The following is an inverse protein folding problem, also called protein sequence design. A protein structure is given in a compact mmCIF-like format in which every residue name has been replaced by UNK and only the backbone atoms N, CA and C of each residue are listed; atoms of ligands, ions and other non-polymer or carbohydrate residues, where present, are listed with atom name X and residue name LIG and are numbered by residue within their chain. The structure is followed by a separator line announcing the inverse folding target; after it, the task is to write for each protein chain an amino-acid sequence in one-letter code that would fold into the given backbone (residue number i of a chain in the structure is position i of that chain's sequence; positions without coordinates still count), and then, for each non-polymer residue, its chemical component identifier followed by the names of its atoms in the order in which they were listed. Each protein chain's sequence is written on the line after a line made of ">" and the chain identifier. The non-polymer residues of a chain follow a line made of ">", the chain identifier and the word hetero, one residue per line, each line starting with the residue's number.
data_IF_595045130265
#
_entry.id   IF_595045130265
#
_cell.length_a   1.000
_cell.length_b   1.000
_cell.length_c   1.000
_cell.angle_alpha   90.00
_cell.angle_beta   90.00
_cell.angle_gamma   90.00
#
_symmetry.space_group_name_H-M   'P 1'
#
loop_
_entity.id
_entity.type
_entity.pdbx_description
1 polymer ?
#
# COMPACT_ATOMS: atom_id res chain seq x y z
N UNK A 1 -15.20 1.78 13.30
CA UNK A 1 -13.60 2.31 12.82
C UNK A 1 -13.15 0.79 12.29
N UNK A 2 -12.67 1.57 11.27
CA UNK A 2 -12.06 0.93 10.10
C UNK A 2 -11.08 0.33 10.56
N UNK A 3 -10.11 -0.89 10.11
CA UNK A 3 -8.88 -0.80 10.30
C UNK A 3 -8.11 -1.20 8.44
N UNK A 4 -7.23 -0.96 8.31
CA UNK A 4 -6.07 -0.91 7.21
C UNK A 4 -4.88 -1.22 7.72
N UNK A 5 -4.60 -3.01 7.09
CA UNK A 5 -3.81 -3.65 7.34
C UNK A 5 -2.93 -3.39 5.93
N UNK A 6 -1.45 -2.38 6.24
CA UNK A 6 -0.82 -2.49 5.03
C UNK A 6 0.46 -2.58 5.37
N UNK A 7 0.91 -3.41 4.24
CA UNK A 7 2.22 -3.99 3.85
C UNK A 7 3.16 -3.26 3.92
N UNK A 8 3.55 -1.61 3.61
CA UNK A 8 4.55 -0.59 4.11
C UNK A 8 3.64 0.19 4.88
N UNK A 9 4.22 1.40 5.23
CA UNK A 9 4.14 2.25 5.65
C UNK A 9 3.52 3.29 4.69
N UNK A 10 4.11 3.84 3.42
CA UNK A 10 3.83 4.68 2.04
C UNK A 10 2.53 3.76 1.57
N UNK A 11 2.14 2.73 1.43
CA UNK A 11 0.75 2.06 1.48
C UNK A 11 -0.30 2.47 2.71
N UNK A 12 0.13 2.80 4.36
CA UNK A 12 -0.76 2.76 5.03
C UNK A 12 -0.91 4.33 5.40
N UNK A 13 -0.02 5.55 4.76
CA UNK A 13 -0.28 6.55 4.10
C UNK A 13 -0.81 7.06 3.32
N UNK A 14 -1.34 6.55 2.31
CA UNK A 14 -2.09 6.34 0.81
C UNK A 14 -3.51 6.20 1.49
N UNK A 15 -3.96 5.41 2.49
CA UNK A 15 -5.11 4.93 2.69
C UNK A 15 -5.22 6.37 3.30
N UNK A 16 -4.73 6.37 4.57
CA UNK A 16 -4.89 7.44 5.51
C UNK A 16 -5.36 8.51 4.54
N UNK A 17 -4.37 9.11 3.91
CA UNK A 17 -4.66 10.53 2.78
C UNK A 17 -6.36 10.25 2.08
N UNK A 18 -6.62 9.05 1.76
CA UNK A 18 -7.80 8.68 1.22
C UNK A 18 -8.62 8.96 2.17
N UNK A 19 -8.82 7.92 3.35
CA UNK A 19 -9.69 8.11 4.40
C UNK A 19 -9.93 9.94 4.67
N UNK A 20 -9.26 10.90 5.05
CA UNK A 20 -9.24 12.49 4.84
C UNK A 20 -10.24 12.73 3.76
N UNK A 21 -9.53 12.45 2.61
CA UNK A 21 -10.78 12.67 1.05
C UNK A 21 -12.19 12.42 1.56
N UNK A 22 -12.40 11.71 2.55
CA UNK A 22 -13.93 11.06 2.49
C UNK A 22 -14.19 11.45 3.70
N UNK A 23 -13.86 12.47 4.66
CA UNK A 23 -14.07 13.51 5.79
C UNK A 23 -14.08 12.16 6.99
N UNK A 24 -13.25 11.41 6.77
CA UNK A 24 -12.55 10.39 7.84
C UNK A 24 -11.44 10.95 8.87
N UNK A 25 -11.56 11.05 9.88
CA UNK A 25 -10.11 11.14 10.56
C UNK A 25 -9.19 9.77 10.80
N UNK A 26 -8.13 9.53 10.65
CA UNK A 26 -7.39 8.43 10.46
C UNK A 26 -5.73 8.61 10.99
N UNK A 27 -5.51 7.73 11.21
CA UNK A 27 -3.87 7.54 11.87
C UNK A 27 -3.12 6.37 11.80
N UNK A 28 -2.05 6.50 11.15
CA UNK A 28 -0.96 5.66 10.48
C UNK A 28 -0.37 5.42 12.35
N UNK A 29 -0.26 3.98 12.20
CA UNK A 29 0.47 3.59 13.16
C UNK A 29 0.71 1.92 12.62
N UNK A 30 2.39 2.36 13.32
CA UNK A 30 3.72 0.98 13.15
C UNK A 30 2.96 -0.05 14.25
N UNK A 31 2.53 -0.12 15.18
CA UNK A 31 2.14 -0.76 16.64
C UNK A 31 0.03 -0.63 16.15
N UNK A 32 -0.68 -1.66 16.61
CA UNK A 32 -1.78 -1.81 16.55
C UNK A 32 -2.62 -1.35 18.21
N UNK A 33 -2.62 0.38 18.23
CA UNK A 33 -3.27 0.67 19.29
C UNK A 33 -4.78 0.86 19.35
N UNK A 34 -5.56 0.07 19.60
CA UNK A 34 -6.95 0.05 19.42
C UNK A 34 -7.81 1.45 19.99
N UNK A 35 -7.35 1.85 20.89
CA UNK A 35 -7.32 3.30 21.85
C UNK A 35 -7.35 4.21 20.95
N UNK A 36 -8.21 4.39 19.97
CA UNK A 36 -7.77 5.89 19.79
C UNK A 36 -9.35 6.78 19.39
N UNK A 37 -10.02 7.96 18.88
CA UNK A 37 -10.42 8.65 18.59
C UNK A 37 -10.79 8.37 16.74
N UNK A 38 -10.18 8.13 16.16
CA UNK A 38 -9.78 8.00 14.94
C UNK A 38 -10.39 6.77 13.95
N UNK A 39 -11.11 7.54 13.43
CA UNK A 39 -12.42 6.63 12.36
C UNK A 39 -11.44 5.35 11.66
N UNK A 40 -10.23 6.09 11.59
CA UNK A 40 -9.64 4.63 10.64
C UNK A 40 -8.19 4.49 10.84
N UNK A 41 -7.93 3.49 11.23
CA UNK A 41 -6.60 2.83 11.94
C UNK A 41 -6.01 2.41 10.70
N UNK A 42 -4.89 3.24 9.84
CA UNK A 42 -4.02 2.77 8.94
C UNK A 42 -2.82 1.60 9.66
N UNK A 43 -2.69 0.46 10.11
CA UNK A 43 -1.20 0.16 10.42
C UNK A 43 -0.29 -0.67 9.33
N UNK A 44 0.85 0.13 9.76
CA UNK A 44 1.74 -0.21 9.03
C UNK A 44 2.36 -1.58 9.42
N UNK A 45 2.13 -2.76 8.43
CA UNK A 45 3.48 -4.00 9.22
C UNK A 45 4.50 -4.02 8.76
N UNK A 46 5.00 -3.31 7.92
CA UNK A 46 6.11 -3.52 7.38
C UNK A 46 6.31 -4.80 6.88
N UNK A 47 5.61 -6.06 5.80
CA UNK A 47 5.85 -7.08 6.04
C UNK A 47 6.31 -7.27 4.31
N UNK A 48 6.29 -6.29 3.52
CA UNK A 48 6.41 -6.48 2.14
C UNK A 48 7.96 -6.96 1.47
N UNK A 49 8.75 -6.83 2.43
CA UNK A 49 10.02 -6.83 2.72
C UNK A 49 10.92 -8.13 3.57
N UNK A 50 9.71 -8.75 4.04
CA UNK A 50 10.07 -10.44 4.62
C UNK A 50 10.16 -10.88 4.20
N UNK A 51 11.01 -11.88 4.86
CA UNK A 51 10.48 -13.79 4.56
C UNK A 51 8.99 -14.01 4.58
N UNK A 52 8.56 -15.10 3.61
CA UNK A 52 6.92 -15.30 3.98
C UNK A 52 7.14 -15.74 5.99
N UNK A 53 7.69 -16.51 5.96
CA UNK A 53 7.41 -17.21 7.77
C UNK A 53 7.30 -16.06 8.63
N UNK A 54 8.62 -14.76 8.16
CA UNK A 54 8.23 -13.88 9.33
C UNK A 54 7.42 -13.01 9.12
N UNK A 55 7.05 -12.47 7.85
CA UNK A 55 5.27 -12.02 7.48
C UNK A 55 4.41 -12.45 8.18
N UNK A 56 4.14 -13.73 7.99
CA UNK A 56 2.97 -14.69 8.63
C UNK A 56 2.92 -14.52 10.29
N UNK A 57 3.97 -14.68 10.57
CA UNK A 57 4.48 -14.89 12.25
C UNK A 57 4.45 -13.30 12.80
N UNK A 58 4.08 -12.11 11.81
CA UNK A 58 3.71 -10.50 12.13
C UNK A 58 2.22 -10.62 12.42
N UNK A 59 1.60 -11.16 11.60
CA UNK A 59 0.14 -10.79 10.98
C UNK A 59 -0.63 -11.40 12.22
N UNK A 60 0.04 -12.84 12.17
CA UNK A 60 -0.73 -13.68 13.56
C UNK A 60 -0.52 -12.95 15.07
N UNK A 61 0.96 -12.32 15.49
CA UNK A 61 0.97 -11.44 16.39
C UNK A 61 -0.67 -10.31 16.89
N UNK A 62 -0.87 -9.88 15.28
CA UNK A 62 -2.09 -9.38 15.26
C UNK A 62 -3.37 -9.61 15.79
N UNK A 63 -3.58 -10.87 15.82
CA UNK A 63 -5.18 -11.38 16.05
C UNK A 63 -5.61 -11.21 17.01
N UNK A 64 -4.99 -11.05 17.99
CA UNK A 64 -5.73 -10.85 19.37
C UNK A 64 -6.27 -9.30 19.54
N UNK A 65 -5.31 -8.41 19.02
CA UNK A 65 -5.41 -6.80 18.84
C UNK A 65 -6.04 -6.57 18.00
N UNK A 66 -6.78 -7.42 16.87
CA UNK A 66 -7.43 -7.34 15.95
C UNK A 66 -8.80 -7.33 16.33
N UNK A 67 -9.17 -8.63 17.34
CA UNK A 67 -10.05 -9.09 17.79
C UNK A 67 -10.58 -7.91 18.87
N UNK A 68 -9.46 -7.21 19.68
CA UNK A 68 -10.19 -6.51 20.20
C UNK A 68 -10.28 -5.07 20.30
N UNK A 69 -9.60 -4.68 18.65
CA UNK A 69 -10.22 -3.70 18.48
C UNK A 69 -11.38 -3.62 17.70
N UNK A 70 -12.27 -5.03 17.33
CA UNK A 70 -13.48 -5.01 16.90
C UNK A 70 -13.65 -4.15 15.76
N UNK A 71 -13.22 -3.84 14.84
CA UNK A 71 -13.12 -2.93 13.69
C UNK A 71 -14.46 -3.51 12.78
N UNK A 72 -15.24 -2.23 12.44
CA UNK A 72 -16.34 -2.40 11.58
C UNK A 72 -16.21 -3.47 10.49
N UNK A 73 -15.11 -2.89 9.60
CA UNK A 73 -14.49 -3.75 8.29
C UNK A 73 -13.19 -3.86 8.20
N UNK A 74 -12.73 -4.44 8.14
CA UNK A 74 -10.44 -4.26 7.98
C UNK A 74 -10.69 -4.81 6.03
N UNK A 75 -9.51 -4.03 5.85
CA UNK A 75 -8.75 -3.85 4.68
C UNK A 75 -7.52 -3.96 4.35
N UNK A 76 -7.22 -5.17 3.45
CA UNK A 76 -5.64 -5.01 3.14
C UNK A 76 -5.45 -4.36 2.48
N UNK A 77 -4.53 -3.78 2.75
CA UNK A 77 -3.46 -2.97 1.46
C UNK A 77 -2.29 -3.60 1.29
N UNK A 78 -2.00 -3.76 -0.31
CA UNK A 78 -0.71 -4.33 -0.99
C UNK A 78 0.18 -3.68 -1.78
N UNK A 79 1.19 -3.77 -2.35
CA UNK A 79 1.63 -2.86 -2.91
C UNK A 79 0.78 -2.99 -4.44
N UNK A 80 1.10 -1.80 -5.21
CA UNK A 80 0.54 -1.86 -6.47
C UNK A 80 0.92 -2.46 -7.83
N UNK A 81 2.07 -2.90 -7.44
CA UNK A 81 3.01 -4.00 -8.26
C UNK A 81 2.58 -4.67 -8.31
N UNK A 82 1.94 -5.73 -7.10
CA UNK A 82 2.17 -7.16 -6.50
C UNK A 82 3.16 -7.63 -5.98
N UNK A 83 3.96 -6.64 -5.33
CA UNK A 83 5.30 -7.20 -4.35
C UNK A 83 5.17 -7.65 -3.35
N UNK A 84 5.88 -8.64 -2.48
CA UNK A 84 5.46 -9.13 -1.73
C UNK A 84 4.61 -9.91 -1.01
N UNK A 85 4.07 -10.60 0.26
CA UNK A 85 4.10 -11.94 0.46
C UNK A 85 2.20 -12.17 -0.05
N UNK A 86 1.76 -11.70 -0.58
CA UNK A 86 0.37 -10.74 -1.10
C UNK A 86 -0.50 -12.25 -0.51
N UNK A 87 -0.57 -13.30 -1.52
CA UNK A 87 -1.28 -14.38 -1.14
C UNK A 87 -1.32 -15.24 0.23
N UNK A 88 -0.25 -15.44 1.10
CA UNK A 88 0.14 -15.42 2.23
C UNK A 88 -0.40 -14.41 3.16
N UNK A 89 -0.29 -13.48 3.22
CA UNK A 89 -0.80 -12.34 4.25
C UNK A 89 -2.21 -12.31 4.09
N UNK A 90 -3.01 -12.32 2.73
CA UNK A 90 -4.34 -12.73 3.07
C UNK A 90 -4.66 -14.56 3.22
N UNK A 91 -4.27 -15.44 2.95
CA UNK A 91 -4.56 -16.40 4.02
C UNK A 91 -4.66 -16.72 5.19
N UNK A 92 -3.39 -15.82 5.92
CA UNK A 92 -3.05 -15.23 6.92
C UNK A 92 -4.16 -14.41 7.93
N UNK A 93 -4.77 -13.55 6.90
CA UNK A 93 -5.83 -12.57 7.55
C UNK A 93 -7.09 -13.27 7.46
N UNK A 94 -7.92 -14.07 6.51
CA UNK A 94 -8.54 -14.87 6.32
C UNK A 94 -9.02 -15.77 7.50
N UNK A 95 -7.93 -16.10 8.02
CA UNK A 95 -7.61 -17.20 9.49
C UNK A 95 -7.75 -15.87 10.51
N UNK A 96 -7.13 -15.02 10.99
CA UNK A 96 -7.51 -13.96 12.46
C UNK A 96 -8.99 -13.58 12.24
N UNK A 97 -9.12 -12.98 10.69
CA UNK A 97 -10.59 -12.19 10.84
C UNK A 97 -11.74 -13.03 10.77
N UNK A 98 -11.26 -14.37 10.83
CA UNK A 98 -12.68 -15.45 10.41
C UNK A 98 -13.45 -14.84 8.87
N UNK A 99 -12.80 -14.43 7.84
CA UNK A 99 -13.72 -14.18 7.20
C UNK A 99 -13.84 -15.47 6.15
N UNK A 100 -14.44 -15.68 5.28
CA UNK A 100 -14.20 -16.98 4.65
C UNK A 100 -13.80 -17.21 3.06
N UNK A 101 -13.42 -15.54 2.21
CA UNK A 101 -12.98 -15.33 1.21
C UNK A 101 -12.67 -13.77 1.36
N UNK A 102 -11.65 -13.67 0.17
CA UNK A 102 -11.26 -12.21 -0.03
C UNK A 102 -11.54 -11.86 -1.46
N UNK A 103 -11.77 -10.11 -1.75
CA UNK A 103 -12.01 -9.76 -2.86
C UNK A 103 -10.66 -9.04 -3.37
N UNK A 104 -9.70 -9.36 -4.34
CA UNK A 104 -8.70 -8.60 -4.28
C UNK A 104 -8.75 -7.66 -5.42
N UNK A 105 -9.02 -6.91 -5.49
CA UNK A 105 -8.76 -5.16 -6.36
C UNK A 105 -7.50 -4.30 -6.52
N UNK A 106 -6.69 -5.28 -6.76
CA UNK A 106 -5.00 -4.51 -6.66
C UNK A 106 -4.91 -3.16 -8.11
N UNK A 107 -6.24 -3.08 -8.59
CA UNK A 107 -6.08 -2.04 -10.32
C UNK A 107 -6.44 -0.59 -9.41
N UNK A 108 -5.53 0.24 -10.07
CA UNK A 108 -5.82 1.82 -9.64
C UNK A 108 -6.25 2.34 -11.39
N UNK A 109 -6.86 1.92 -11.97
CA UNK A 109 -7.71 2.76 -13.10
C UNK A 109 -7.10 4.35 -13.57
N UNK A 110 -7.30 4.92 -12.09
CA UNK A 110 -6.91 6.26 -12.28
C UNK A 110 -5.84 6.55 -12.14
N UNK A 111 -4.70 5.58 -11.84
CA UNK A 111 -3.53 5.70 -12.56
C UNK A 111 -2.95 4.44 -13.16
N UNK A 112 -3.90 4.63 -14.47
CA UNK A 112 -2.99 3.10 -15.38
C UNK A 112 -2.87 1.81 -15.41
N UNK A 113 -3.51 1.62 -13.93
CA UNK A 113 -2.69 0.32 -13.32
C UNK A 113 -4.72 -0.66 -13.46
N UNK A 114 -4.82 -1.29 -14.37
CA UNK A 114 -5.79 -2.44 -14.46
C UNK A 114 -5.68 -3.68 -14.57
N UNK A 115 -6.52 -4.87 -14.10
CA UNK A 115 -7.03 -6.01 -14.33
C UNK A 115 -7.93 -6.27 -15.72
N UNK A 116 -6.95 -7.22 -16.64
CA UNK A 116 -7.92 -7.86 -18.35
C UNK A 116 -7.72 -9.15 -18.34
N UNK A 117 -8.95 -10.02 -17.87
CA UNK A 117 -8.48 -11.14 -18.32
C UNK A 117 -8.15 -11.83 -17.56
N UNK A 118 -7.76 -11.37 -16.03
CA UNK A 118 -6.97 -12.03 -14.80
C UNK A 118 -5.78 -11.66 -14.55
N UNK A 119 -5.24 -10.83 -15.90
CA UNK A 119 -3.80 -10.07 -16.11
C UNK A 119 -3.61 -8.88 -15.37
N UNK A 120 -2.52 -8.13 -14.89
CA UNK A 120 -2.47 -6.49 -14.17
C UNK A 120 -1.61 -6.25 -15.37
N UNK A 121 -2.31 -5.04 -15.84
CA UNK A 121 -1.64 -4.46 -16.76
C UNK A 121 -1.26 -2.66 -16.41
N UNK A 122 -0.10 -2.19 -16.48
CA UNK A 122 0.30 -0.72 -16.51
C UNK A 122 0.52 0.13 -17.77
N UNK A 123 -0.58 0.47 -17.99
CA UNK A 123 -0.94 1.60 -19.02
C UNK A 123 -1.17 0.58 -19.97
N UNK A 124 -0.11 0.19 -20.98
CA UNK A 124 -0.48 -1.13 -22.28
C UNK A 124 0.67 -2.17 -21.88
N UNK A 125 1.41 -2.31 -20.78
CA UNK A 125 2.78 -2.99 -20.96
C UNK A 125 1.48 -4.26 -19.44
N UNK A 126 2.26 -5.21 -20.12
CA UNK A 126 1.83 -6.16 -18.66
C UNK A 126 2.76 -6.19 -17.90
N UNK A 127 2.32 -6.68 -16.25
CA UNK A 127 3.57 -6.46 -15.34
C UNK A 127 4.58 -6.92 -15.41
N UNK A 128 4.57 -8.09 -15.98
CA UNK A 128 5.69 -8.78 -16.18
C UNK A 128 7.32 -8.39 -17.28
N UNK A 129 6.41 -7.73 -17.99
CA UNK A 129 7.51 -6.83 -18.94
C UNK A 129 7.56 -5.48 -18.62
N UNK A 130 7.14 -5.24 -17.47
CA UNK A 130 7.59 -3.80 -17.42
C UNK A 130 8.85 -3.71 -16.39
N UNK A 131 9.15 -2.65 -15.55
CA UNK A 131 10.34 -2.48 -14.57
C UNK A 131 10.72 -3.34 -13.32
N UNK A 132 9.06 -3.79 -13.27
CA UNK A 132 9.17 -4.87 -11.87
C UNK A 132 9.34 -6.20 -12.08
N UNK A 133 9.45 -6.36 -13.19
CA UNK A 133 10.26 -7.73 -13.95
C UNK A 133 11.98 -7.90 -13.47
N UNK A 134 12.15 -6.80 -13.25
CA UNK A 134 13.78 -7.16 -12.56
C UNK A 134 13.71 -6.42 -11.24
N UNK A 135 12.67 -6.54 -10.74
CA UNK A 135 12.83 -6.31 -9.06
C UNK A 135 13.67 -7.29 -8.31
N UNK A 136 14.44 -6.50 -7.47
CA UNK A 136 15.74 -7.24 -6.93
C UNK A 136 14.46 -8.06 -6.09
N UNK A 137 14.32 -8.18 -5.09
CA UNK A 137 13.41 -8.90 -4.42
C UNK A 137 12.21 -9.67 -4.56
N UNK A 138 11.39 -9.03 -5.18
CA UNK A 138 9.82 -9.66 -5.89
C UNK A 138 10.15 -9.42 -8.01
N UNK A 139 10.52 -10.05 -7.75
CA UNK A 139 10.55 -9.77 -9.73
C UNK A 139 9.44 -10.38 -9.94
N UNK A 140 8.46 -9.53 -11.03
CA UNK A 140 7.58 -10.12 -11.52
C UNK A 140 7.94 -10.63 -13.26
N UNK A 141 7.38 -12.30 -12.68
CA UNK A 141 7.50 -13.18 -14.04
C UNK A 141 6.46 -13.54 -14.33
N UNK A 142 5.03 -13.33 -14.01
CA UNK A 142 4.11 -13.32 -14.89
C UNK A 142 2.66 -12.26 -14.59
N UNK A 143 2.03 -11.88 -15.60
CA UNK A 143 0.74 -10.93 -15.07
C UNK A 143 -0.28 -11.35 -14.62
N UNK A 144 -0.61 -12.71 -14.61
CA UNK A 144 -1.74 -13.75 -14.00
C UNK A 144 -1.43 -13.39 -12.39
N UNK A 145 -2.94 -12.42 -12.05
CA UNK A 145 -2.75 -12.11 -10.64
C UNK A 145 -3.09 -13.66 -9.83
N UNK A 146 -3.93 -14.19 -10.11
CA UNK A 146 -4.28 -15.64 -9.52
C UNK A 146 -2.93 -16.16 -9.31
N UNK A 147 -1.88 -16.54 -10.38
CA UNK A 147 -0.56 -17.09 -10.53
C UNK A 147 0.42 -16.83 -9.36
N UNK A 148 0.53 -15.07 -9.51
CA UNK A 148 1.07 -14.39 -8.12
C UNK A 148 1.05 -14.63 -6.53
N UNK A 149 -0.69 -14.83 -6.85
CA UNK A 149 -1.35 -14.90 -5.60
C UNK A 149 -1.30 -16.58 -4.93
N UNK A 150 -0.71 -17.26 -5.70
CA UNK A 150 -0.26 -18.81 -5.62
C UNK A 150 -1.92 -20.07 -5.89
N UNK A 151 -2.81 -18.91 -6.92
CA UNK A 151 -3.50 -19.73 -7.42
C UNK A 151 -5.08 -20.09 -5.77
N UNK A 152 -5.06 -19.63 -4.42
CA UNK A 152 -5.90 -19.71 -3.58
C UNK A 152 -7.38 -19.52 -4.12
N UNK A 153 -8.26 -20.87 -4.56
CA UNK A 153 -9.84 -20.33 -4.34
C UNK A 153 -10.52 -19.56 -3.24
N UNK A 154 -9.77 -19.27 -2.26
CA UNK A 154 -10.64 -18.32 -1.50
C UNK A 154 -10.45 -16.67 -2.13
N UNK A 155 -9.61 -16.44 -3.02
CA UNK A 155 -9.33 -15.02 -3.38
C UNK A 155 -9.93 -15.11 -4.64
N UNK A 156 -11.23 -13.93 -4.32
CA UNK A 156 -11.88 -13.75 -6.17
C UNK A 156 -11.44 -12.56 -6.50
N UNK A 157 -10.66 -12.61 -7.85
CA UNK A 157 -10.07 -11.41 -8.09
C UNK A 157 -10.98 -10.59 -9.65
N UNK A 158 -11.49 -10.30 -9.31
CA UNK A 158 -12.35 -9.26 -10.61
C UNK A 158 -11.65 -8.79 -12.04
N UNK A 159 -11.65 -8.69 -13.09
CA UNK A 159 -11.19 -7.20 -13.62
C UNK A 159 -11.77 -6.25 -13.30
N UNK A 160 -10.40 -5.22 -13.52
CA UNK A 160 -10.92 -4.10 -13.03
C UNK A 160 -10.25 -2.75 -13.99
N UNK A 161 -11.17 -2.59 -14.96
CA UNK A 161 -10.88 -1.72 -16.26
C UNK A 161 -10.97 -0.70 -16.06
N UNK A 162 -11.64 0.15 -15.39
CA UNK A 162 -12.64 1.30 -14.57
C UNK A 162 -13.05 1.43 -13.73
N UNK A 163 -13.38 2.73 -13.20
CA UNK A 163 -13.91 3.32 -11.71
C UNK A 163 -15.42 2.08 -11.75
N UNK A 164 -15.81 2.24 -12.35
CA UNK A 164 -17.05 1.47 -12.42
C UNK A 164 -17.15 0.14 -12.08
N UNK A 165 -15.89 -0.28 -12.53
CA UNK A 165 -15.80 -2.33 -12.37
C UNK A 165 -15.21 -2.16 -10.91
N UNK A 166 -14.74 -1.37 -10.46
CA UNK A 166 -13.40 -1.39 -8.87
C UNK A 166 -15.30 -0.90 -8.05
N UNK A 167 -15.96 -0.02 -8.35
CA UNK A 167 -17.09 0.19 -7.30
C UNK A 167 -18.43 -0.56 -7.54
N UNK A 168 -18.21 -1.64 -8.38
CA UNK A 168 -18.58 -2.95 -8.54
C UNK A 168 -18.62 -4.08 -7.82
N UNK A 169 -16.98 -3.98 -7.83
CA UNK A 169 -16.09 -5.10 -7.12
C UNK A 169 -16.36 -4.57 -5.88
N UNK A 170 -16.54 -3.29 -4.89
CA UNK A 170 -17.01 -2.55 -3.71
C UNK A 170 -17.82 -3.03 -2.78
N UNK A 171 -19.00 -2.69 -3.91
CA UNK A 171 -21.18 -3.15 -4.03
C UNK A 171 -20.94 -4.77 -3.34
N UNK A 172 -20.09 -5.65 -3.88
CA UNK A 172 -20.18 -6.94 -3.88
C UNK A 172 -19.73 -7.61 -2.52
N UNK A 173 -18.66 -6.56 -1.90
CA UNK A 173 -18.04 -7.00 -0.32
C UNK A 173 -19.51 -6.77 0.36
N UNK A 174 -19.70 -8.05 1.11
CA UNK A 174 -20.14 -8.33 2.30
C UNK A 174 -19.52 -8.52 3.56
N UNK A 175 -19.94 -8.47 4.66
CA UNK A 175 -19.63 -9.15 6.01
C UNK A 175 -18.33 -10.40 6.25
N UNK A 176 -18.75 -11.21 5.36
CA UNK A 176 -17.81 -12.45 5.28
C UNK A 176 -16.38 -12.12 3.99
N UNK A 177 -16.57 -11.31 3.51
CA UNK A 177 -15.35 -11.01 2.72
C UNK A 177 -14.52 -9.79 3.45
N UNK A 178 -13.21 -10.34 3.12
CA UNK A 178 -12.30 -9.81 3.72
C UNK A 178 -11.48 -8.74 1.86
N UNK A 179 -11.91 -7.32 2.25
CA UNK A 179 -11.36 -7.04 0.74
C UNK A 179 -10.11 -5.93 1.11
N UNK A 180 -8.75 -6.60 -0.43
CA UNK A 180 -7.48 -6.31 -0.16
C UNK A 180 -7.22 -5.81 -2.10
N UNK A 181 -6.42 -4.66 -1.92
CA UNK A 181 -6.10 -4.26 -2.84
C UNK A 181 -5.63 -2.63 -2.76
N UNK A 182 -6.08 -1.52 -3.68
CA UNK A 182 -4.79 -1.04 -3.76
C UNK A 182 -6.02 0.50 -3.14
N UNK A 183 -5.70 1.68 -4.17
CA UNK A 183 -6.69 2.50 -3.28
C UNK A 183 -7.90 3.28 -3.93
N UNK A 184 -7.48 2.67 -5.50
CA UNK A 184 -9.19 2.97 -6.10
C UNK A 184 -10.23 2.39 -5.02
N UNK A 185 -9.61 1.04 -4.87
CA UNK A 185 -11.02 -0.20 -4.10
C UNK A 185 -11.06 0.36 -2.90
N UNK A 186 -10.20 0.78 -1.80
CA UNK A 186 -10.64 1.52 -0.28
C UNK A 186 -11.79 2.73 -0.79
N UNK A 187 -11.00 3.71 -1.69
CA UNK A 187 -12.35 4.78 -2.20
C UNK A 187 -12.99 4.22 -2.13
N UNK A 188 -13.68 3.05 -3.23
CA UNK A 188 -14.70 3.04 -3.62
C UNK A 188 -15.80 1.64 -2.38
N UNK A 189 -14.99 1.62 -1.77
CA UNK A 189 -15.23 0.83 -0.54
C UNK A 189 -16.19 1.65 0.42
N UNK A 190 -15.62 2.46 0.81
CA UNK A 190 -15.54 3.62 1.70
C UNK A 190 -17.17 4.63 0.83
N UNK A 191 -17.40 4.80 -0.34
CA UNK A 191 -18.58 5.17 -0.89
C UNK A 191 -19.50 4.56 -0.74
N UNK A 192 -19.37 2.92 -0.85
CA UNK A 192 -20.68 1.87 -1.11
C UNK A 192 -20.61 2.34 0.51
N UNK A 193 -20.18 2.73 1.25
CA UNK A 193 -20.96 2.53 2.59
C UNK A 193 -21.04 3.86 3.24
N UNK A 194 -21.28 4.55 2.43
CA UNK A 194 -21.61 6.44 2.60
C UNK A 194 -20.79 7.13 2.97
N UNK A 195 -19.45 6.61 2.58
CA UNK A 195 -18.16 8.02 2.73
C UNK A 195 -18.60 8.50 1.30
N UNK A 196 -18.67 9.75 1.35
CA UNK A 196 -18.43 10.56 0.22
C UNK A 196 -17.09 11.02 -0.04
N UNK A 197 -16.23 11.21 -1.03
CA UNK A 197 -15.54 11.99 -1.47
C UNK A 197 -15.42 13.65 -0.93
N UNK A 198 -14.76 13.79 -0.30
CA UNK A 198 -15.22 15.36 0.15
C UNK A 198 -13.73 16.49 -0.55
N UNK A 199 -13.54 18.01 -0.42
CA UNK A 199 -12.50 18.02 -1.10
C UNK A 199 -11.53 18.49 0.24
N UNK A 200 -10.19 17.80 -0.06
CA UNK A 200 -9.39 17.81 1.07
C UNK A 200 -8.95 19.60 1.47
N UNK A 201 -9.35 20.36 2.79
CA UNK A 201 -8.67 21.26 3.02
C UNK A 201 -7.10 20.69 3.34
N UNK A 202 -5.98 21.21 2.68
CA UNK A 202 -4.83 20.98 2.98
C UNK A 202 -4.62 22.29 3.27
N UNK A 203 -4.20 22.14 4.82
CA UNK A 203 -3.73 23.47 5.48
C UNK A 203 -2.07 23.13 5.04
N UNK A 204 -1.53 24.08 4.48
CA UNK A 204 -0.01 24.39 4.74
C UNK A 204 1.04 24.53 5.82
N UNK A 205 1.70 23.47 6.41
CA UNK A 205 2.61 23.40 7.27
C UNK A 205 3.27 24.26 7.48
N UNK A 206 3.18 25.98 8.39
CA UNK A 206 4.28 26.53 8.47
C UNK A 206 5.65 26.45 9.04
N UNK A 207 6.23 26.62 8.29
CA UNK A 207 7.37 26.92 8.32
C UNK A 207 8.58 26.09 7.41
N UNK A 208 9.44 26.25 7.95
CA UNK A 208 11.12 25.31 7.53
C UNK A 208 10.40 24.04 7.18
N UNK A 209 10.46 23.22 6.35
CA UNK A 209 9.87 21.86 5.55
C UNK A 209 11.68 20.88 5.43
N UNK A 210 11.85 20.14 5.83
CA UNK A 210 12.77 19.04 5.25
C UNK A 210 11.91 17.84 4.22
N UNK A 211 12.43 17.62 3.36
CA UNK A 211 11.71 16.76 2.48
C UNK A 211 12.67 15.55 2.48
N UNK A 212 13.01 14.38 2.55
CA UNK A 212 12.94 12.88 2.46
C UNK A 212 13.09 12.18 1.68
N UNK A 213 13.89 11.87 0.28
CA UNK A 213 13.44 10.94 -1.11
C UNK A 213 14.15 9.83 -0.89
N UNK A 214 13.64 8.60 -0.15
CA UNK A 214 14.53 7.71 -0.29
C UNK A 214 14.48 6.50 -1.64
N UNK A 215 13.14 6.96 -2.04
CA UNK A 215 13.06 6.32 -3.60
C UNK A 215 13.74 6.73 -4.59
N UNK A 216 14.90 5.44 -5.13
CA UNK A 216 15.39 5.50 -6.39
C UNK A 216 14.83 6.24 -7.24
N UNK A 217 13.53 5.70 -7.54
CA UNK A 217 12.51 5.55 -8.94
C UNK A 217 12.37 6.84 -8.79
N UNK A 218 12.44 7.34 -8.26
CA UNK A 218 12.21 9.28 -7.98
C UNK A 218 13.08 9.96 -8.59
N UNK A 219 14.23 9.69 -8.32
CA UNK A 219 15.56 10.23 -8.59
C UNK A 219 15.96 9.62 -9.94
N UNK A 220 15.52 8.66 -10.66
CA UNK A 220 15.77 8.34 -12.01
C UNK A 220 14.80 8.84 -12.91
N UNK A 221 13.82 9.29 -12.20
CA UNK A 221 12.52 10.23 -12.81
C UNK A 221 12.37 11.41 -12.85
N UNK A 222 13.60 12.41 -12.75
CA UNK A 222 14.04 13.76 -12.52
C UNK A 222 13.64 14.75 -11.76
N UNK A 223 13.44 13.96 -10.40
CA UNK A 223 13.59 14.73 -8.68
C UNK A 223 14.01 15.66 -9.00
N UNK A 224 15.69 15.74 -9.23
CA UNK A 224 16.45 16.77 -8.97
C UNK A 224 16.31 17.59 -9.92
N UNK A 225 15.93 18.12 -11.42
CA UNK A 225 15.02 18.67 -11.76
C UNK A 225 14.41 19.49 -11.31
N UNK A 226 13.53 18.75 -11.20
CA UNK A 226 12.06 19.58 -10.08
C UNK A 226 12.51 19.85 -8.84
N UNK A 227 13.20 19.61 -8.37
CA UNK A 227 13.66 20.58 -6.84
C UNK A 227 14.24 21.98 -7.60
N UNK A 228 15.24 21.60 -8.56
CA UNK A 228 16.18 22.77 -8.93
C UNK A 228 15.10 23.71 -9.45
N UNK A 229 13.97 23.37 -10.65
CA UNK A 229 12.82 24.38 -10.93
C UNK A 229 11.98 24.92 -10.15
N UNK A 230 11.68 24.14 -8.66
CA UNK A 230 10.80 25.00 -7.41
C UNK A 230 11.88 25.66 -6.54
N UNK A 231 13.20 25.84 -6.63
CA UNK A 231 14.05 26.40 -6.32
C UNK A 231 14.17 25.58 -4.70
N UNK A 232 13.85 24.41 -4.38
CA UNK A 232 14.27 23.33 -3.77
C UNK A 232 15.89 23.05 -3.11
N UNK A 233 16.53 23.03 -2.22
CA UNK A 233 17.77 22.73 -1.92
C UNK A 233 17.84 21.22 -2.24
N UNK A 234 19.04 20.24 -2.58
CA UNK A 234 19.02 19.31 -2.74
C UNK A 234 20.37 18.73 -2.04
N UNK A 235 20.09 18.07 -1.16
CA UNK A 235 21.36 17.49 -0.50
C UNK A 235 21.22 15.86 -0.80
N UNK A 236 21.91 15.59 -1.49
CA UNK A 236 21.87 13.77 -2.33
C UNK A 236 22.85 13.10 -1.57
N UNK A 237 22.78 11.83 -1.56
CA UNK A 237 23.70 10.80 -1.00
C UNK A 237 24.26 10.07 -2.30
N UNK A 238 25.77 10.27 -1.79
CA UNK A 238 26.41 9.97 -2.68
C UNK A 238 26.28 8.03 -3.12
N UNK A 239 26.34 7.68 -4.46
CA UNK A 239 25.88 6.16 -4.74
C UNK A 239 26.91 5.51 -4.33
N UNK A 240 27.94 5.57 -3.59
CA UNK A 240 29.19 4.93 -2.84
C UNK A 240 28.72 4.62 -1.58
N UNK A 241 27.56 5.35 -1.09
CA UNK A 241 27.37 5.09 0.41
C UNK A 241 26.15 4.26 0.45
N UNK A 242 25.43 4.10 -0.65
CA UNK A 242 24.14 3.03 -0.65
C UNK A 242 24.34 1.97 -0.06
N UNK A 243 23.90 1.55 0.89
CA UNK A 243 23.93 0.00 1.49
C UNK A 243 25.31 0.23 2.60
N UNK A 244 25.93 1.42 2.26
CA UNK A 244 27.13 1.50 3.53
C UNK A 244 26.28 2.18 5.38
N UNK A 245 25.28 1.84 5.54
CA UNK A 245 24.22 2.13 7.37
C UNK A 245 25.04 1.64 7.91
N UNK A 246 26.32 0.49 8.20
CA UNK A 246 26.74 0.47 8.88
C UNK A 246 28.41 1.06 9.03
N UNK A 247 28.31 2.09 7.74
CA UNK A 247 29.60 2.82 8.37
C UNK A 247 29.42 4.36 8.54
N UNK A 248 29.45 4.46 9.44
CA UNK A 248 29.23 5.93 10.67
C UNK A 248 30.28 6.98 10.21
N UNK A 249 31.43 6.23 9.73
CA UNK A 249 32.38 7.54 9.53
C UNK A 249 32.29 8.05 7.81
N UNK A 250 31.74 7.17 6.90
CA UNK A 250 31.70 7.83 5.83
C UNK A 250 30.02 8.80 5.94
N UNK A 251 29.18 8.25 6.29
CA UNK A 251 27.91 8.85 6.66
C UNK A 251 28.48 10.39 7.18
N UNK A 252 29.18 10.22 8.09
CA UNK A 252 29.23 11.72 8.86
C UNK A 252 30.82 12.48 7.96
N UNK A 253 31.37 12.06 6.80
CA UNK A 253 32.05 12.57 5.91
C UNK A 253 30.93 13.40 4.83
N UNK A 254 30.10 12.86 4.66
CA UNK A 254 29.98 13.28 3.88
C UNK A 254 28.39 14.86 3.83
N UNK A 255 27.88 14.04 5.43
CA UNK A 255 27.11 15.56 6.22
C UNK A 255 27.83 16.68 6.18
N UNK A 256 29.41 16.76 6.43
CA UNK A 256 30.18 17.55 7.01
C UNK A 256 30.33 18.26 5.72
N UNK A 257 30.48 17.84 4.02
CA UNK A 257 30.94 18.23 3.09
C UNK A 257 29.35 18.99 2.09
N UNK A 258 28.46 18.61 2.39
CA UNK A 258 26.92 19.13 1.97
C UNK A 258 26.71 20.43 2.65
#
# INVERSE_FOLDING_TARGET
>A
MILVVADDLSGAAELAGIAFAHGLTAEVQTELQPRTDAQVICLDTDTRRLETEAAVARLRKLAHRIKAASPEFIFKKTDSALRGNIGTELGVLLEITARVRAVFVPANPSRGRTIRGGEYWIGDTPLHETDFARDPQHPSTTANVAARLGNDPAITIPDATTETDVLTAAGACDDLVLPAGAGDFFAALLETRGHAAMPAEITAAAGPALFVCGSLAAWGRGRSSQCETHGVPVCAMPAELFGQSEHPAALHAWVRSA
#
